data_IF_315932964332
#
_entry.id   IF_315932964332
#
_cell.length_a   1.000
_cell.length_b   1.000
_cell.length_c   1.000
_cell.angle_alpha   90.00
_cell.angle_beta   90.00
_cell.angle_gamma   90.00
#
_symmetry.space_group_name_H-M   'P 1'
#
loop_
_entity.id
_entity.type
_entity.pdbx_description
1 polymer ?
#
# COMPACT_ATOMS: atom_id res chain seq x y z
N UNK A 1 13.42 7.36 -20.58
CA UNK A 1 12.91 8.81 -19.19
C UNK A 1 13.57 9.00 -17.91
N UNK A 2 14.52 9.70 -18.21
CA UNK A 2 15.55 9.76 -17.01
C UNK A 2 14.57 9.81 -15.65
N UNK A 3 14.85 9.48 -14.45
CA UNK A 3 13.93 9.15 -13.12
C UNK A 3 13.90 10.67 -13.00
N UNK A 4 13.17 11.67 -12.21
CA UNK A 4 12.59 12.60 -12.08
C UNK A 4 13.18 13.30 -11.15
N UNK A 5 14.51 14.15 -12.29
CA UNK A 5 15.68 14.77 -11.25
C UNK A 5 14.60 15.74 -10.56
N UNK A 6 13.81 15.81 -9.84
CA UNK A 6 13.39 16.71 -9.00
C UNK A 6 14.71 17.31 -7.76
N UNK A 7 15.42 18.38 -7.99
CA UNK A 7 16.23 19.23 -7.25
C UNK A 7 15.15 18.74 -5.50
N UNK A 8 15.86 18.44 -4.67
CA UNK A 8 15.30 18.15 -3.53
C UNK A 8 14.99 16.59 -3.26
N UNK A 9 14.69 15.62 -4.54
CA UNK A 9 14.14 14.33 -4.20
C UNK A 9 15.76 13.32 -3.77
N UNK A 10 16.50 13.87 -4.72
CA UNK A 10 18.06 13.11 -4.16
C UNK A 10 18.12 13.40 -2.95
N UNK A 11 18.10 14.80 -1.94
CA UNK A 11 18.42 15.17 -0.87
C UNK A 11 18.08 14.27 0.29
N UNK A 12 16.69 13.76 -0.19
CA UNK A 12 15.55 13.42 1.09
C UNK A 12 15.63 11.80 0.76
N UNK A 13 15.76 11.02 0.19
CA UNK A 13 14.89 9.70 -0.62
C UNK A 13 13.56 9.69 -0.33
N UNK A 14 12.32 10.34 -0.62
CA UNK A 14 11.53 10.45 -0.02
C UNK A 14 11.32 10.49 -2.11
N UNK A 15 10.08 9.57 -2.24
CA UNK A 15 9.23 9.46 -3.77
C UNK A 15 8.28 9.88 -3.59
N UNK A 16 7.79 10.87 -4.62
CA UNK A 16 6.03 11.33 -4.59
C UNK A 16 5.68 10.96 -5.34
N UNK A 17 4.10 10.63 -5.01
CA UNK A 17 3.54 9.73 -6.06
C UNK A 17 2.95 10.70 -7.41
N UNK A 18 3.37 11.91 -7.47
CA UNK A 18 3.07 12.85 -8.41
C UNK A 18 3.82 14.17 -8.49
N UNK A 19 4.25 14.68 -9.27
CA UNK A 19 5.22 16.32 -9.30
C UNK A 19 3.90 17.03 -9.45
N UNK A 20 2.23 17.22 -9.19
CA UNK A 20 1.16 17.92 -9.59
C UNK A 20 0.21 17.69 -8.16
N UNK A 21 -0.57 18.61 -8.25
CA UNK A 21 -1.77 18.67 -7.66
C UNK A 21 -3.33 19.29 -8.02
N UNK A 22 -4.50 18.96 -8.02
CA UNK A 22 -5.59 19.31 -8.22
C UNK A 22 -5.80 18.94 -9.70
N UNK A 23 -5.32 18.13 -10.36
CA UNK A 23 -5.40 17.41 -12.15
C UNK A 23 -6.49 16.90 -11.42
N UNK A 24 -8.03 16.65 -12.83
CA UNK A 24 -8.87 16.07 -12.47
C UNK A 24 -9.03 14.84 -12.59
N UNK A 25 -9.79 13.83 -12.61
CA UNK A 25 -9.95 12.19 -13.14
C UNK A 25 -10.59 12.37 -13.63
N UNK A 26 -11.59 13.40 -14.08
CA UNK A 26 -12.84 13.41 -15.05
C UNK A 26 -12.54 15.23 -15.30
N UNK A 27 -12.37 15.76 -16.49
CA UNK A 27 -12.91 17.29 -16.59
C UNK A 27 -14.38 17.29 -16.18
N UNK A 28 -14.31 18.57 -14.90
CA UNK A 28 -15.32 19.44 -14.55
C UNK A 28 -16.04 18.35 -13.17
N UNK A 29 -15.11 17.39 -12.93
CA UNK A 29 -15.37 16.60 -11.67
C UNK A 29 -14.45 16.99 -10.42
N UNK A 30 -14.99 16.83 -9.17
CA UNK A 30 -14.48 17.35 -7.68
C UNK A 30 -13.42 16.09 -7.17
N UNK A 31 -12.81 15.25 -7.89
CA UNK A 31 -11.95 14.39 -7.55
C UNK A 31 -10.92 14.57 -8.33
N UNK A 32 -9.98 15.99 -7.35
CA UNK A 32 -9.08 16.59 -7.63
C UNK A 32 -7.44 16.93 -6.78
N UNK A 33 -6.91 15.66 -6.46
CA UNK A 33 -6.25 15.75 -5.16
C UNK A 33 -5.03 15.94 -5.46
N UNK A 34 -4.21 16.58 -4.36
CA UNK A 34 -2.69 17.05 -4.02
C UNK A 34 -1.72 15.16 -4.34
N UNK A 35 -1.17 14.83 -5.32
CA UNK A 35 -0.19 13.88 -5.18
C UNK A 35 1.39 13.91 -4.68
N UNK A 36 1.43 15.36 -4.45
CA UNK A 36 3.19 15.91 -4.37
C UNK A 36 3.57 15.68 -2.72
N UNK A 37 2.88 14.51 -2.20
CA UNK A 37 3.16 13.91 -1.19
C UNK A 37 3.82 12.12 -1.59
N UNK A 38 4.39 11.73 -0.37
CA UNK A 38 5.08 10.44 -0.54
C UNK A 38 4.17 9.47 0.12
N UNK A 39 3.40 8.99 -0.92
CA UNK A 39 2.60 7.37 -0.39
C UNK A 39 3.29 6.67 0.08
N UNK A 40 3.15 5.86 1.08
CA UNK A 40 3.87 4.48 1.35
C UNK A 40 4.22 3.13 0.56
N UNK A 41 2.62 3.15 0.52
CA UNK A 41 2.33 2.12 -0.62
C UNK A 41 3.04 2.39 -2.03
N UNK A 42 2.79 3.46 -3.10
CA UNK A 42 3.08 3.99 -3.80
C UNK A 42 4.98 3.89 -4.24
N UNK A 43 5.38 4.19 -2.97
CA UNK A 43 6.84 4.47 -2.87
C UNK A 43 7.21 2.82 -2.74
N UNK A 44 6.65 2.04 -2.17
CA UNK A 44 7.07 0.81 -1.78
C UNK A 44 7.03 -0.11 -2.93
N UNK A 45 5.86 -0.10 -4.10
CA UNK A 45 5.95 -0.55 -5.51
C UNK A 45 6.97 -0.05 -6.21
N UNK A 46 7.46 1.55 -6.34
CA UNK A 46 8.30 1.65 -6.78
C UNK A 46 9.93 1.41 -6.33
N UNK A 47 10.04 0.81 -5.06
CA UNK A 47 11.20 0.79 -4.11
C UNK A 47 11.29 -1.25 -5.23
N UNK A 48 10.21 -1.81 -5.22
CA UNK A 48 10.13 -3.47 -5.63
C UNK A 48 10.77 -3.22 -7.36
N UNK A 49 10.29 -2.29 -7.75
CA UNK A 49 11.04 -2.34 -9.45
C UNK A 49 12.27 -1.44 -9.55
N UNK A 50 12.63 -1.07 -8.47
CA UNK A 50 14.13 -0.48 -8.63
C UNK A 50 15.06 -1.35 -8.35
N UNK A 51 14.81 -2.51 -7.36
CA UNK A 51 15.47 -3.22 -7.17
C UNK A 51 15.96 -3.97 -7.95
N UNK A 52 14.59 -4.78 -8.34
CA UNK A 52 14.40 -5.80 -9.92
C UNK A 52 15.24 -5.19 -10.94
N UNK A 53 15.21 -3.71 -11.30
CA UNK A 53 15.98 -3.00 -12.23
C UNK A 53 17.61 -2.93 -11.86
N UNK A 54 18.01 -3.13 -10.87
CA UNK A 54 19.47 -3.08 -10.47
C UNK A 54 19.89 -1.82 -9.66
N UNK A 55 18.84 -1.14 -9.16
CA UNK A 55 19.12 0.43 -8.93
C UNK A 55 19.21 0.72 -7.27
N UNK A 56 19.87 0.04 -6.51
CA UNK A 56 20.10 -0.57 -5.01
C UNK A 56 20.40 0.88 -4.42
N UNK A 57 21.03 1.68 -4.94
CA UNK A 57 21.67 2.90 -4.45
C UNK A 57 20.19 4.51 -4.23
N UNK A 58 19.22 4.24 -5.00
CA UNK A 58 18.02 4.67 -4.83
C UNK A 58 17.10 4.32 -3.74
N UNK A 59 16.96 2.73 -4.00
CA UNK A 59 16.52 1.66 -2.82
C UNK A 59 17.10 2.14 -1.38
N UNK A 60 18.45 1.99 -1.28
CA UNK A 60 18.46 2.73 -0.31
C UNK A 60 18.81 4.01 0.48
N UNK A 61 18.39 5.03 -0.43
CA UNK A 61 18.15 6.36 -0.03
C UNK A 61 16.60 6.11 0.67
N UNK A 62 15.59 5.85 -0.01
CA UNK A 62 14.49 5.36 -0.25
C UNK A 62 13.85 4.93 1.13
N UNK A 63 14.69 3.77 1.62
CA UNK A 63 14.17 2.79 3.05
C UNK A 63 14.76 4.08 3.98
N UNK A 64 16.34 4.82 3.96
CA UNK A 64 16.66 5.61 5.21
C UNK A 64 15.95 6.72 4.88
N UNK A 65 15.04 7.36 4.11
CA UNK A 65 14.05 7.89 3.88
C UNK A 65 12.81 7.60 4.87
N UNK A 66 12.12 6.53 4.49
CA UNK A 66 11.34 5.91 5.29
C UNK A 66 11.91 5.63 6.83
N UNK A 67 12.71 5.15 7.62
CA UNK A 67 13.42 4.61 8.45
C UNK A 67 13.48 5.98 9.20
N UNK A 68 13.56 7.28 8.90
CA UNK A 68 13.63 8.38 9.07
C UNK A 68 12.22 9.52 9.34
N UNK A 69 11.32 9.46 8.45
CA UNK A 69 9.84 9.41 8.40
C UNK A 69 9.00 8.88 9.66
N UNK A 70 9.25 7.64 9.47
CA UNK A 70 8.37 7.26 10.95
C UNK A 70 9.37 6.96 12.54
N UNK A 71 10.52 7.31 12.52
CA UNK A 71 11.74 7.50 13.19
C UNK A 71 10.13 8.27 14.55
N UNK A 72 10.83 7.27 15.59
CA UNK A 72 10.07 7.93 17.25
C UNK A 72 8.61 6.86 17.49
N UNK A 73 7.89 6.99 16.52
CA UNK A 73 6.31 6.14 17.03
C UNK A 73 5.96 5.15 15.41
N UNK A 74 6.11 4.22 15.47
CA UNK A 74 5.86 3.35 14.96
C UNK A 74 4.38 2.66 14.61
N UNK A 75 3.76 2.66 15.79
CA UNK A 75 2.07 3.07 16.24
C UNK A 75 1.21 4.22 15.49
N UNK A 76 1.65 5.57 15.28
CA UNK A 76 1.67 5.96 14.57
C UNK A 76 1.91 6.42 13.23
N UNK A 77 2.23 5.45 12.33
CA UNK A 77 2.12 5.18 10.98
C UNK A 77 1.74 5.97 9.72
N UNK A 78 1.81 6.83 9.48
CA UNK A 78 0.66 7.47 8.71
C UNK A 78 0.87 6.27 6.78
N UNK A 79 -0.61 6.63 6.23
CA UNK A 79 -0.23 6.22 4.89
C UNK A 79 0.46 7.04 4.17
N UNK A 80 1.02 8.49 4.63
CA UNK A 80 1.67 9.38 3.40
C UNK A 80 2.40 10.25 4.43
N UNK A 81 3.53 10.78 3.80
CA UNK A 81 4.29 12.02 4.22
C UNK A 81 4.43 13.15 3.28
N UNK A 82 5.29 14.23 4.08
CA UNK A 82 5.93 15.36 2.98
C UNK A 82 7.24 14.64 2.34
N UNK A 83 7.37 15.21 1.19
CA UNK A 83 8.93 14.65 0.80
C UNK A 83 10.45 14.83 1.83
N UNK A 84 10.39 15.75 3.01
CA UNK A 84 10.86 15.98 3.96
C UNK A 84 10.61 14.83 5.57
N UNK A 85 9.52 14.04 4.82
CA UNK A 85 9.16 13.72 6.25
C UNK A 85 8.16 13.94 6.84
N UNK A 86 7.09 15.47 6.99
CA UNK A 86 6.14 15.89 7.30
C UNK A 86 5.13 14.81 7.75
N UNK A 87 4.61 15.08 8.68
CA UNK A 87 3.86 14.45 9.26
C UNK A 87 2.13 14.96 9.31
N UNK A 88 2.19 16.40 9.47
CA UNK A 88 1.22 17.09 9.08
C UNK A 88 0.87 17.69 7.83
N UNK A 89 -0.36 17.09 6.96
CA UNK A 89 -0.82 17.64 5.58
C UNK A 89 -2.18 17.91 5.81
N UNK A 90 -2.48 19.00 6.32
CA UNK A 90 -4.06 19.55 5.87
C UNK A 90 -4.64 19.93 4.77
N UNK A 91 -5.49 19.24 4.26
CA UNK A 91 -5.69 19.20 3.49
C UNK A 91 -6.93 20.72 3.11
N UNK A 92 -6.29 21.36 2.13
CA UNK A 92 -6.97 23.01 2.01
C UNK A 92 -7.62 23.31 1.13
N UNK A 93 -8.97 23.63 0.51
CA UNK A 93 -9.30 23.99 -0.09
C UNK A 93 -9.35 25.67 -0.86
N UNK A 94 -8.74 25.79 -2.50
CA UNK A 94 -8.25 27.23 -2.56
C UNK A 94 -9.07 27.84 -3.83
N UNK A 95 -10.30 28.22 -3.42
CA UNK A 95 -11.47 28.91 -3.71
C UNK A 95 -11.46 29.94 -4.77
N UNK A 96 -9.80 30.43 -5.05
CA UNK A 96 -9.80 31.77 -5.48
C UNK A 96 -9.04 31.07 -7.25
N UNK A 97 -8.26 29.89 -7.30
CA UNK A 97 -8.64 29.14 -8.32
C UNK A 97 -9.70 28.44 -8.75
N UNK A 98 -9.39 28.85 -10.33
CA UNK A 98 -10.30 28.09 -11.59
C UNK A 98 -10.56 26.46 -11.05
N UNK A 99 -9.37 26.03 -11.27
CA UNK A 99 -8.90 24.60 -11.32
C UNK A 99 -8.56 24.44 -12.68
N UNK A 100 -8.21 23.28 -13.44
CA UNK A 100 -7.52 22.83 -14.51
C UNK A 100 -9.44 22.61 -15.38
N UNK A 101 -9.42 22.92 -16.25
CA UNK A 101 -11.01 22.78 -17.39
C UNK A 101 -12.00 23.15 -16.26
N UNK A 102 -11.92 24.25 -15.37
CA UNK A 102 -13.15 24.24 -14.67
C UNK A 102 -13.24 23.42 -13.48
N UNK A 103 -12.34 22.78 -12.92
CA UNK A 103 -12.18 21.03 -12.18
C UNK A 103 -12.12 21.63 -11.09
N UNK A 104 -13.09 21.85 -9.85
CA UNK A 104 -12.81 21.85 -8.49
C UNK A 104 -13.40 21.02 -7.64
N UNK A 105 -12.65 21.61 -6.36
CA UNK A 105 -12.08 22.22 -5.85
C UNK A 105 -10.13 22.50 -6.58
N UNK A 106 -9.72 23.28 -5.97
CA UNK A 106 -8.03 23.09 -5.74
C UNK A 106 -7.78 23.02 -4.66
N UNK A 107 -6.83 21.75 -4.55
CA UNK A 107 -6.62 21.34 -2.89
C UNK A 107 -5.12 21.80 -2.81
N UNK A 108 -4.17 21.85 -1.51
CA UNK A 108 -3.54 21.75 -1.23
C UNK A 108 -3.50 20.84 0.28
N UNK A 109 -2.45 19.59 0.02
CA UNK A 109 -2.88 18.95 1.48
C UNK A 109 -3.66 17.65 0.59
N UNK A 110 -3.93 16.58 1.82
CA UNK A 110 -4.97 15.17 1.04
C UNK A 110 -5.48 15.00 2.90
N UNK A 111 -7.09 14.71 2.49
CA UNK A 111 -7.37 14.18 3.65
C UNK A 111 -7.51 12.93 4.39
N UNK A 112 -6.75 12.01 2.99
CA UNK A 112 -6.80 10.68 3.20
C UNK A 112 -4.83 10.25 4.04
N UNK A 113 -4.62 11.02 4.83
CA UNK A 113 -3.34 11.30 5.58
C UNK A 113 -4.12 10.44 7.21
N UNK A 114 -5.14 10.97 7.35
CA UNK A 114 -5.95 10.85 8.71
C UNK A 114 -6.63 9.15 8.49
N UNK A 115 -6.58 8.46 7.06
CA UNK A 115 -7.25 7.80 7.02
C UNK A 115 -6.64 6.28 7.92
N UNK A 116 -7.24 5.05 8.10
CA UNK A 116 -6.64 3.74 8.91
C UNK A 116 -6.74 2.86 6.92
N UNK A 117 -5.62 2.32 6.81
CA UNK A 117 -5.51 1.58 5.47
C UNK A 117 -4.17 0.54 5.90
N UNK A 118 -4.82 -0.65 5.92
CA UNK A 118 -4.21 -1.76 6.49
C UNK A 118 -3.28 -2.05 5.21
N UNK A 119 -3.45 -2.03 3.86
CA UNK A 119 -2.42 -1.96 2.97
C UNK A 119 -1.27 -1.99 3.19
N UNK A 120 -1.10 -0.87 3.56
CA UNK A 120 0.30 -0.01 3.73
C UNK A 120 1.40 -1.00 4.62
N UNK A 121 0.84 -1.18 5.70
CA UNK A 121 1.75 -2.19 6.27
C UNK A 121 1.96 -3.11 6.27
N UNK A 122 1.41 -4.01 4.82
CA UNK A 122 1.77 -5.12 4.30
C UNK A 122 3.06 -4.35 3.23
N UNK A 123 3.05 -3.54 2.37
CA UNK A 123 3.49 -2.66 1.81
C UNK A 123 4.86 -2.45 2.08
N UNK A 124 4.81 -1.86 3.27
CA UNK A 124 5.83 -1.68 3.66
C UNK A 124 6.87 -2.59 4.20
N UNK A 125 6.46 -4.15 4.83
CA UNK A 125 6.83 -5.06 5.22
C UNK A 125 7.49 -5.63 4.42
N UNK A 126 6.31 -6.03 2.84
CA UNK A 126 7.24 -6.53 1.84
C UNK A 126 8.49 -5.52 1.50
N UNK A 127 8.29 -4.43 1.24
CA UNK A 127 9.58 -3.68 0.48
C UNK A 127 10.51 -3.61 1.63
N UNK A 128 10.84 -3.68 2.95
CA UNK A 128 11.45 -3.96 4.05
C UNK A 128 12.17 -5.34 3.83
N UNK A 129 11.21 -6.16 3.43
CA UNK A 129 11.80 -7.39 3.09
C UNK A 129 12.82 -7.62 2.09
N UNK A 130 12.45 -7.24 0.73
CA UNK A 130 12.69 -6.78 -0.30
C UNK A 130 14.41 -6.52 -0.55
N UNK A 131 14.05 -5.63 0.15
CA UNK A 131 16.11 -5.20 0.92
C UNK A 131 16.47 -5.66 1.06
N UNK A 132 16.11 -6.85 1.98
CA UNK A 132 16.91 -7.41 3.00
C UNK A 132 17.41 -8.82 2.04
N UNK A 133 16.40 -9.39 1.21
CA UNK A 133 16.96 -10.23 0.23
C UNK A 133 18.24 -9.89 -0.76
N UNK A 134 18.15 -8.29 -0.91
CA UNK A 134 19.25 -7.54 -2.35
C UNK A 134 20.24 -7.36 -1.36
N UNK A 135 20.17 -7.85 -0.16
CA UNK A 135 21.20 -7.76 1.15
C UNK A 135 21.53 -5.81 1.20
N UNK A 136 20.67 -5.19 1.48
CA UNK A 136 20.18 -3.44 1.30
C UNK A 136 20.12 -3.36 2.39
N UNK A 137 19.93 -3.87 3.94
CA UNK A 137 19.84 -4.00 4.81
C UNK A 137 20.62 -4.57 5.86
N UNK A 138 21.91 -3.39 6.20
CA UNK A 138 22.86 -4.13 6.88
C UNK A 138 23.01 -4.31 8.38
N UNK A 139 22.10 -3.25 8.81
CA UNK A 139 22.41 -3.03 10.56
C UNK A 139 21.16 -3.32 11.27
N UNK A 140 20.28 -4.13 10.87
CA UNK A 140 18.96 -4.27 11.60
C UNK A 140 18.23 -3.74 12.33
N UNK A 141 17.93 -2.47 12.09
CA UNK A 141 17.54 -1.54 12.54
C UNK A 141 15.91 -1.49 11.76
N UNK A 142 15.54 -1.29 10.71
CA UNK A 142 14.29 -1.86 9.46
C UNK A 142 13.83 -3.19 10.36
N UNK A 143 14.36 -4.24 11.37
CA UNK A 143 13.79 -5.04 11.73
C UNK A 143 13.04 -4.57 12.80
N UNK A 144 13.97 -3.83 13.98
CA UNK A 144 13.21 -3.16 15.07
C UNK A 144 12.12 -2.43 14.67
N UNK A 145 11.73 -2.33 13.54
CA UNK A 145 10.63 -1.02 12.69
C UNK A 145 9.27 -2.30 12.36
N UNK A 146 10.08 -3.37 11.96
CA UNK A 146 9.36 -4.49 11.33
C UNK A 146 8.26 -4.99 12.57
N UNK A 147 9.02 -5.31 13.25
CA UNK A 147 8.29 -5.70 15.15
C UNK A 147 7.52 -4.65 15.72
N UNK A 148 7.64 -3.78 15.06
CA UNK A 148 6.46 -2.55 16.27
C UNK A 148 5.23 -2.70 15.45
N UNK A 149 5.46 -2.56 14.18
CA UNK A 149 4.40 -2.45 12.66
C UNK A 149 3.50 -3.92 13.08
N UNK A 150 4.70 -5.46 13.61
CA UNK A 150 3.78 -5.97 13.41
C UNK A 150 2.66 -6.40 14.88
N UNK A 151 3.49 -5.56 15.75
CA UNK A 151 2.97 -5.35 17.07
C UNK A 151 1.53 -4.65 16.95
N UNK A 152 1.62 -3.66 16.56
CA UNK A 152 0.27 -2.85 16.18
C UNK A 152 -0.89 -3.59 15.59
N UNK A 153 -0.23 -4.15 13.91
CA UNK A 153 -1.06 -4.58 13.18
C UNK A 153 -2.06 -6.17 14.30
N UNK A 154 -1.15 -6.73 14.86
CA UNK A 154 -2.19 -8.54 15.73
C UNK A 154 -2.99 -7.26 16.86
N UNK A 155 -3.24 -6.22 17.35
CA UNK A 155 -3.88 -5.92 18.31
C UNK A 155 -5.12 -5.25 16.87
N UNK A 156 -5.21 -4.64 15.77
CA UNK A 156 -5.99 -3.99 15.09
C UNK A 156 -6.47 -4.57 13.78
N UNK A 157 -6.15 -5.83 13.10
CA UNK A 157 -5.98 -6.57 12.07
C UNK A 157 -7.53 -6.99 11.75
N UNK A 158 -8.03 -6.81 12.62
CA UNK A 158 -9.62 -7.62 12.37
C UNK A 158 -10.38 -6.37 11.91
N UNK A 159 -10.01 -4.70 12.22
CA UNK A 159 -10.51 -3.76 12.32
C UNK A 159 -11.32 -3.25 10.87
N UNK A 160 -12.19 -2.60 10.15
CA UNK A 160 -12.56 -2.28 8.95
C UNK A 160 -11.65 -0.82 8.30
N UNK A 161 -11.19 -0.51 7.25
CA UNK A 161 -10.34 0.22 6.98
C UNK A 161 -10.66 0.92 5.79
N UNK A 162 -10.25 2.08 5.17
CA UNK A 162 -10.44 2.60 3.74
C UNK A 162 -10.21 2.36 2.31
N UNK A 163 -9.21 1.21 2.77
CA UNK A 163 -8.75 0.00 1.35
C UNK A 163 -7.65 0.89 0.75
N UNK A 164 -7.11 1.06 -0.55
CA UNK A 164 -6.07 1.03 -1.56
C UNK A 164 -6.44 2.09 -2.47
N UNK A 165 -7.86 1.98 -2.36
CA UNK A 165 -8.54 3.40 -3.10
C UNK A 165 -9.26 4.74 -2.57
N UNK A 166 -8.87 4.71 -1.21
CA UNK A 166 -8.91 5.66 0.12
C UNK A 166 -10.47 6.49 0.25
N UNK A 167 -11.20 5.61 0.09
CA UNK A 167 -12.67 6.07 -0.11
C UNK A 167 -12.94 6.52 0.95
N UNK A 168 -14.07 7.56 0.79
CA UNK A 168 -14.49 8.85 1.09
C UNK A 168 -15.68 8.26 2.00
N UNK A 169 -16.19 6.95 2.18
CA UNK A 169 -17.10 6.76 2.74
C UNK A 169 -16.74 5.71 4.24
N UNK A 170 -17.90 5.33 4.45
CA UNK A 170 -17.72 4.35 6.09
C UNK A 170 -16.63 3.30 5.19
N UNK A 171 -15.66 2.87 6.62
CA UNK A 171 -14.62 2.01 6.26
C UNK A 171 -15.22 0.54 5.96
N UNK A 172 -14.69 -0.49 4.98
CA UNK A 172 -15.00 -2.04 4.98
C UNK A 172 -13.53 -2.91 5.28
N UNK A 173 -14.69 -3.99 5.20
CA UNK A 173 -13.65 -5.29 5.52
C UNK A 173 -13.02 -5.33 4.22
N UNK A 174 -12.35 -5.00 3.80
CA UNK A 174 -11.63 -5.03 2.39
C UNK A 174 -10.75 -6.16 2.29
N UNK A 175 -11.03 -7.13 0.99
CA UNK A 175 -10.32 -7.99 0.56
C UNK A 175 -8.80 -8.07 0.42
N UNK A 176 -8.29 -6.96 -0.33
CA UNK A 176 -6.87 -6.72 -0.93
C UNK A 176 -6.29 -6.34 0.70
N UNK A 177 -6.97 -5.52 1.46
CA UNK A 177 -6.19 -4.92 2.43
C UNK A 177 -5.88 -6.20 3.49
N UNK A 178 -6.93 -6.97 3.62
CA UNK A 178 -7.18 -8.62 4.87
C UNK A 178 -5.80 -9.24 4.17
N UNK A 179 -6.17 -9.53 2.76
CA UNK A 179 -4.46 -10.11 2.23
C UNK A 179 -3.25 -9.55 2.50
N UNK A 180 -3.13 -7.99 2.36
CA UNK A 180 -1.36 -7.45 2.74
C UNK A 180 -1.60 -7.27 4.06
N UNK A 181 -2.65 -7.59 5.18
CA UNK A 181 -2.07 -8.29 6.42
C UNK A 181 -1.38 -8.91 6.63
N UNK A 182 -2.38 -10.37 5.59
CA UNK A 182 -1.47 -11.86 5.99
C UNK A 182 0.13 -11.37 5.10
N UNK A 183 0.33 -10.81 4.34
CA UNK A 183 1.51 -10.18 3.37
C UNK A 183 2.56 -10.19 4.65
N UNK A 184 1.65 -8.77 5.36
CA UNK A 184 2.99 -8.24 6.45
C UNK A 184 3.48 -9.53 7.75
N UNK A 185 2.33 -10.40 7.66
CA UNK A 185 2.78 -11.40 9.38
C UNK A 185 3.74 -12.49 8.63
N UNK A 186 3.32 -12.68 6.76
CA UNK A 186 4.07 -13.69 6.16
C UNK A 186 5.26 -13.10 6.15
N UNK A 187 5.91 -11.53 5.90
CA UNK A 187 7.36 -11.56 5.59
C UNK A 187 8.08 -11.26 6.80
N UNK A 188 7.16 -10.94 7.62
CA UNK A 188 7.79 -11.11 9.65
C UNK A 188 7.95 -12.78 9.66
N UNK A 189 7.46 -14.05 9.55
CA UNK A 189 7.59 -14.90 9.40
C UNK A 189 8.79 -15.73 8.94
N UNK A 190 8.65 -15.11 7.52
CA UNK A 190 10.04 -15.62 6.79
C UNK A 190 11.45 -14.86 7.56
N UNK A 191 11.42 -13.49 8.36
CA UNK A 191 12.40 -12.82 8.69
C UNK A 191 12.83 -13.69 9.97
N UNK A 192 11.91 -14.35 10.51
CA UNK A 192 12.45 -15.16 11.59
C UNK A 192 12.91 -16.56 10.89
N UNK A 193 12.36 -17.23 10.17
CA UNK A 193 12.99 -18.97 9.60
C UNK A 193 13.84 -18.62 8.56
N UNK A 194 13.96 -17.49 7.88
CA UNK A 194 15.02 -17.52 6.86
C UNK A 194 16.22 -16.90 6.84
N UNK A 195 15.88 -15.89 7.89
CA UNK A 195 17.19 -15.26 8.22
C UNK A 195 17.50 -15.19 9.63
N UNK A 196 16.65 -16.19 10.52
CA UNK A 196 16.97 -16.13 11.92
C UNK A 196 17.11 -14.61 13.17
N UNK A 197 15.79 -14.26 12.41
CA UNK A 197 15.68 -12.78 13.06
C UNK A 197 14.92 -13.55 14.93
N UNK A 198 15.17 -12.23 15.46
CA UNK A 198 14.19 -12.80 16.64
C UNK A 198 13.06 -12.17 16.42
N UNK A 199 11.91 -12.62 16.50
CA UNK A 199 10.56 -12.57 16.97
C UNK A 199 9.43 -13.83 17.35
N UNK A 200 7.99 -12.99 17.93
CA UNK A 200 7.19 -14.19 18.34
C UNK A 200 6.75 -15.01 17.21
N UNK A 201 7.57 -15.99 16.36
CA UNK A 201 6.57 -16.58 15.08
C UNK A 201 5.68 -17.56 15.45
N UNK A 202 5.43 -17.97 16.63
CA UNK A 202 4.31 -18.67 16.46
C UNK A 202 3.28 -18.20 16.56
N UNK A 203 3.02 -17.30 17.53
CA UNK A 203 1.96 -16.01 17.44
C UNK A 203 1.34 -15.80 15.85
N UNK A 204 2.74 -14.87 15.56
CA UNK A 204 2.21 -14.15 13.99
C UNK A 204 2.07 -15.16 12.88
N UNK A 205 2.42 -16.24 13.01
CA UNK A 205 1.93 -17.60 12.00
C UNK A 205 0.84 -18.48 12.48
N UNK A 206 0.20 -18.06 13.71
CA UNK A 206 -1.18 -18.05 14.06
C UNK A 206 -2.11 -17.09 13.16
N UNK A 207 -1.78 -15.58 13.63
CA UNK A 207 -2.30 -14.65 13.22
C UNK A 207 -2.66 -14.83 11.62
N UNK A 208 -1.57 -15.16 11.18
CA UNK A 208 -1.18 -15.05 9.13
C UNK A 208 -2.45 -16.06 9.10
N UNK A 209 -2.15 -17.03 9.56
CA UNK A 209 -3.48 -18.59 9.03
C UNK A 209 -4.41 -17.88 9.77
N UNK A 210 -4.89 -17.68 10.07
CA UNK A 210 -6.08 -16.67 10.71
C UNK A 210 -6.38 -16.49 9.81
N UNK A 211 -5.73 -14.76 9.37
CA UNK A 211 -6.05 -13.92 8.34
C UNK A 211 -6.36 -14.39 7.04
N UNK A 212 -5.66 -15.85 6.81
CA UNK A 212 -5.35 -16.17 5.28
C UNK A 212 -6.85 -17.15 5.74
N UNK A 213 -7.19 -17.73 6.26
CA UNK A 213 -8.54 -18.40 6.37
C UNK A 213 -9.77 -17.76 6.00
N UNK A 214 -9.66 -16.43 7.02
CA UNK A 214 -11.02 -15.46 6.71
C UNK A 214 -11.04 -14.77 5.45
N UNK A 215 -9.92 -14.54 4.87
CA UNK A 215 -10.08 -13.83 3.84
C UNK A 215 -10.03 -14.46 2.19
N UNK A 216 -10.08 -16.37 2.48
CA UNK A 216 -10.43 -16.95 1.80
C UNK A 216 -11.88 -18.08 1.91
N UNK A 217 -12.54 -17.64 3.41
CA UNK A 217 -14.24 -17.58 3.02
C UNK A 217 -15.19 -16.47 3.17
N UNK A 218 -14.54 -15.55 3.48
CA UNK A 218 -15.43 -13.61 3.24
C UNK A 218 -15.16 -13.12 2.06
N UNK A 219 -14.02 -12.99 1.53
CA UNK A 219 -13.41 -11.78 0.63
C UNK A 219 -13.48 -13.25 -1.17
N UNK A 220 -14.40 -14.73 -1.13
CA UNK A 220 -14.43 -15.07 -1.96
C UNK A 220 -16.25 -14.97 -2.07
N UNK A 221 -16.42 -15.01 -3.20
CA UNK A 221 -17.97 -15.50 -3.45
C UNK A 221 -17.94 -16.52 -4.43
N UNK A 222 -18.50 -17.36 -3.65
CA UNK A 222 -18.50 -19.00 -4.25
C UNK A 222 -19.59 -18.96 -5.30
N UNK A 223 -20.53 -18.85 -5.06
CA UNK A 223 -22.12 -18.20 -6.42
C UNK A 223 -21.32 -17.89 -7.46
N UNK A 224 -20.54 -16.68 -7.90
CA UNK A 224 -19.76 -15.99 -9.07
C UNK A 224 -18.76 -16.21 -9.21
N UNK A 225 -17.61 -17.69 -8.12
CA UNK A 225 -16.48 -18.03 -8.51
C UNK A 225 -15.72 -16.62 -7.99
N UNK A 226 -15.72 -15.49 -7.99
CA UNK A 226 -14.18 -14.78 -7.93
C UNK A 226 -14.12 -14.15 -6.04
N UNK A 227 -12.86 -13.44 -6.01
CA UNK A 227 -12.84 -12.93 -4.74
C UNK A 227 -13.70 -11.33 -5.23
N UNK A 228 -14.39 -10.99 -4.04
CA UNK A 228 -14.87 -9.74 -4.07
C UNK A 228 -13.77 -8.49 -3.69
N UNK A 229 -14.17 -7.43 -3.99
CA UNK A 229 -14.01 -6.07 -3.33
C UNK A 229 -13.41 -5.93 -1.77
N UNK A 230 -14.70 -6.27 -1.14
CA UNK A 230 -14.66 -6.46 0.70
C UNK A 230 -15.98 -7.21 0.44
N UNK A 231 -15.72 -7.73 2.16
CA UNK A 231 -16.45 -8.99 3.02
C UNK A 231 -18.03 -8.33 2.61
N UNK A 232 -18.75 -9.31 1.88
CA UNK A 232 -20.22 -9.52 1.70
C UNK A 232 -20.60 -8.16 0.52
N UNK A 233 -19.47 -7.84 -0.22
CA UNK A 233 -19.71 -7.12 -1.40
C UNK A 233 -19.67 -8.16 -2.50
N UNK A 234 -20.37 -7.38 -3.93
CA UNK A 234 -20.20 -8.19 -5.17
C UNK A 234 -19.66 -8.04 -5.88
N UNK A 235 -18.51 -6.68 -5.80
CA UNK A 235 -18.26 -6.28 -6.93
C UNK A 235 -16.67 -6.37 -6.76
N UNK A 236 -15.98 -6.82 -8.01
CA UNK A 236 -14.53 -7.11 -8.24
C UNK A 236 -13.76 -5.96 -7.99
N UNK A 237 -12.48 -6.38 -8.60
CA UNK A 237 -11.13 -4.43 -7.88
C UNK A 237 -10.17 -5.51 -8.56
N UNK A 238 -9.65 -4.12 -9.23
CA UNK A 238 -8.32 -4.49 -10.04
C UNK A 238 -7.57 -4.83 -8.79
N UNK A 239 -7.08 -4.33 -7.89
CA UNK A 239 -6.36 -4.66 -6.67
C UNK A 239 -6.24 -5.98 -6.26
N UNK A 240 -7.43 -7.20 -6.74
CA UNK A 240 -7.27 -8.41 -6.07
C UNK A 240 -6.03 -9.11 -7.20
N UNK A 241 -5.90 -8.31 -8.06
CA UNK A 241 -4.70 -9.22 -8.99
C UNK A 241 -3.63 -8.92 -8.09
N UNK A 242 -2.91 -8.56 -7.66
CA UNK A 242 -1.88 -8.46 -6.77
C UNK A 242 -2.17 -9.30 -5.69
N UNK A 243 -2.90 -10.09 -5.17
CA UNK A 243 -2.92 -11.24 -4.45
C UNK A 243 -1.79 -12.34 -4.70
N UNK A 244 -1.70 -12.24 -6.04
CA UNK A 244 -0.65 -13.20 -6.79
C UNK A 244 0.51 -12.80 -6.55
N UNK A 245 0.80 -11.39 -7.18
CA UNK A 245 2.27 -11.02 -7.05
C UNK A 245 2.80 -10.86 -5.56
N UNK A 246 2.09 -10.74 -4.32
CA UNK A 246 2.48 -10.74 -2.77
C UNK A 246 2.70 -12.35 -2.49
N UNK A 247 2.12 -13.35 -3.57
CA UNK A 247 1.96 -14.59 -2.79
C UNK A 247 1.61 -15.43 -1.73
N UNK A 248 0.12 -14.87 -1.92
CA UNK A 248 -1.12 -14.92 -1.05
C UNK A 248 -1.96 -15.94 -1.22
N UNK A 249 -1.71 -16.49 -3.10
CA UNK A 249 -2.70 -17.21 -3.59
C UNK A 249 -1.68 -17.48 -4.95
N UNK A 250 -1.50 -19.25 -5.48
CA UNK A 250 -0.98 -19.31 -6.69
C UNK A 250 -1.97 -18.89 -8.26
N UNK A 251 -1.58 -18.11 -9.23
CA UNK A 251 -2.16 -17.65 -10.46
C UNK A 251 -2.79 -18.71 -11.16
N UNK A 252 -2.70 -19.72 -10.85
CA UNK A 252 -3.26 -21.06 -11.19
C UNK A 252 -4.35 -21.71 -10.24
N UNK A 253 -4.49 -21.04 -9.51
CA UNK A 253 -5.83 -21.27 -8.45
C UNK A 253 -6.64 -21.33 -9.31
N UNK A 254 -7.78 -21.61 -9.18
CA UNK A 254 -8.98 -21.77 -9.61
C UNK A 254 -9.77 -20.42 -9.30
N UNK A 255 -9.62 -20.38 -8.05
CA UNK A 255 -10.72 -18.74 -7.52
C UNK A 255 -9.76 -17.63 -8.46
N UNK A 256 -8.70 -17.77 -8.14
CA UNK A 256 -7.94 -16.57 -9.34
C UNK A 256 -7.95 -16.45 -10.53
N UNK A 257 -8.49 -17.84 -11.03
CA UNK A 257 -8.43 -17.58 -12.37
C UNK A 257 -10.03 -17.15 -12.90
N UNK A 258 -11.01 -17.63 -11.77
CA UNK A 258 -12.14 -17.18 -11.77
C UNK A 258 -11.99 -15.46 -11.84
N UNK A 259 -11.52 -14.90 -10.84
CA UNK A 259 -11.23 -13.46 -10.34
C UNK A 259 -10.88 -12.59 -11.45
N UNK A 260 -9.71 -12.96 -12.02
CA UNK A 260 -9.13 -12.34 -13.50
C UNK A 260 -10.02 -12.68 -14.34
N UNK A 261 -11.26 -13.15 -14.89
CA UNK A 261 -12.26 -13.82 -15.64
C UNK A 261 -13.52 -12.75 -14.97
N UNK A 262 -13.89 -12.52 -13.85
CA UNK A 262 -14.54 -11.38 -13.76
C UNK A 262 -14.27 -9.80 -13.92
N UNK A 263 -12.76 -9.84 -13.45
CA UNK A 263 -12.25 -8.58 -13.91
C UNK A 263 -12.55 -8.22 -15.27
N UNK A 264 -12.02 -8.77 -15.95
CA UNK A 264 -12.09 -8.79 -17.38
C UNK A 264 -13.36 -8.34 -17.87
N UNK A 265 -14.17 -9.16 -17.78
CA UNK A 265 -15.83 -9.15 -17.66
C UNK A 265 -16.24 -7.84 -17.19
N UNK A 266 -15.86 -7.02 -15.95
CA UNK A 266 -16.62 -6.11 -15.40
C UNK A 266 -16.12 -4.55 -15.69
N UNK A 267 -14.70 -4.58 -15.47
CA UNK A 267 -13.60 -3.70 -15.18
C UNK A 267 -12.70 -3.22 -16.76
N UNK A 268 -13.04 -3.92 -17.73
CA UNK A 268 -11.78 -4.36 -18.74
C UNK A 268 -12.44 -2.86 -20.01
N UNK A 269 -11.84 -2.38 -19.98
CA UNK A 269 -12.28 -1.32 -21.25
C UNK A 269 -11.17 -1.27 -22.23
N UNK A 270 -11.34 -1.21 -23.73
CA UNK A 270 -10.70 -0.61 -24.53
C UNK A 270 -9.33 -1.53 -24.47
N UNK A 271 -9.05 -2.74 -23.81
CA UNK A 271 -7.90 -3.69 -23.23
C UNK A 271 -7.86 -3.15 -22.51
N UNK A 272 -7.62 -1.74 -21.35
CA UNK A 272 -7.22 -1.26 -20.28
C UNK A 272 -8.23 -1.27 -18.85
N UNK A 273 -7.99 -2.23 -17.93
CA UNK A 273 -8.72 -2.59 -16.48
C UNK A 273 -8.94 -1.17 -16.05
N UNK A 274 -9.73 -0.76 -15.32
CA UNK A 274 -10.11 0.70 -14.56
C UNK A 274 -10.83 0.16 -13.34
#
# INVERSE_FOLDING_TARGET
MNAIDLEGVEETGGIVAAPTTSLPESFGGSRNWDYRYCWLRDAALTLGALLEAGFTDEAMLWRDWLLRAVAGDPEDLQIMYGVDGARRLPEIELDHLPGYEGSLPVRVGNGAVSQLQHDVLGEVMDALSETREHDVDPDGFAWALQRALVGDLLEHWDQPDNGIWEIRGEPQQFTHSKAMVWVALDRAVRGVEEHGLEGDVERWREVRDQVRAEVLERGYDEERGTFVQHYGGTEVDASLLQLVAFGFIEGDDPRMLGTIRAIEEDLMRDGLVL
#
